data_IF_546753834953
#
_entry.id   IF_546753834953
#
_cell.length_a   1.000
_cell.length_b   1.000
_cell.length_c   1.000
_cell.angle_alpha   90.00
_cell.angle_beta   90.00
_cell.angle_gamma   90.00
#
_symmetry.space_group_name_H-M   'P 1'
#
loop_
_entity.id
_entity.type
_entity.pdbx_description
1 polymer ?
#
# COMPACT_ATOMS: atom_id res chain seq x y z
N UNK A 1 5.95 -11.29 -0.27
CA UNK A 1 7.33 -11.53 -1.19
C UNK A 1 7.23 -12.15 -2.92
N UNK A 2 8.71 -11.59 -3.75
CA UNK A 2 9.01 -12.19 -4.71
C UNK A 2 9.41 -13.54 -4.58
N UNK A 3 9.96 -13.97 -3.39
CA UNK A 3 10.52 -15.64 -3.54
C UNK A 3 10.36 -15.85 -1.75
N UNK A 4 10.53 -17.10 -1.56
CA UNK A 4 10.28 -17.73 -0.01
C UNK A 4 11.84 -17.05 0.60
N UNK A 5 11.73 -16.63 1.39
CA UNK A 5 12.99 -16.02 2.65
C UNK A 5 12.94 -16.85 3.69
N UNK A 6 14.14 -16.96 4.18
CA UNK A 6 14.31 -17.57 5.23
C UNK A 6 13.34 -17.16 6.64
N UNK A 7 12.77 -15.82 6.35
CA UNK A 7 11.65 -15.34 7.52
C UNK A 7 10.42 -15.92 7.32
N UNK A 8 9.90 -16.58 6.18
CA UNK A 8 8.91 -17.38 5.95
C UNK A 8 8.93 -18.56 5.65
N UNK A 9 10.34 -19.59 6.06
CA UNK A 9 10.42 -20.67 6.16
C UNK A 9 10.95 -20.81 7.83
N UNK A 10 11.31 -20.26 8.37
CA UNK A 10 12.11 -20.26 9.70
C UNK A 10 11.97 -21.15 10.38
N UNK A 11 10.53 -21.92 10.34
CA UNK A 11 9.79 -22.61 10.85
C UNK A 11 9.75 -24.60 10.53
N UNK A 12 10.72 -24.40 9.08
CA UNK A 12 11.16 -25.70 9.15
C UNK A 12 12.62 -25.31 7.95
N UNK A 13 13.14 -24.66 7.76
CA UNK A 13 14.60 -23.93 7.47
C UNK A 13 15.34 -23.41 8.01
N UNK A 14 16.90 -23.41 8.12
CA UNK A 14 17.49 -22.56 9.20
C UNK A 14 18.66 -23.04 10.17
N UNK A 15 19.88 -22.19 10.41
CA UNK A 15 20.65 -23.15 11.42
C UNK A 15 20.10 -24.08 12.23
N UNK A 16 19.11 -23.49 13.18
CA UNK A 16 18.37 -23.92 14.32
C UNK A 16 17.74 -25.03 13.90
N UNK A 17 17.00 -25.28 12.96
CA UNK A 17 16.35 -26.66 12.26
C UNK A 17 17.51 -27.49 11.87
N UNK A 18 18.75 -27.06 11.25
CA UNK A 18 19.60 -28.17 10.78
C UNK A 18 20.37 -28.30 11.90
N UNK A 19 20.72 -27.75 13.17
CA UNK A 19 21.24 -28.52 14.54
C UNK A 19 20.14 -29.03 15.08
N UNK A 20 19.00 -29.28 14.84
CA UNK A 20 17.84 -29.84 15.24
C UNK A 20 17.70 -29.71 16.77
N UNK A 21 17.48 -28.00 17.18
CA UNK A 21 17.35 -26.99 18.42
C UNK A 21 15.73 -26.84 18.04
N UNK A 22 15.28 -26.76 16.85
CA UNK A 22 13.80 -26.24 16.29
C UNK A 22 13.31 -27.49 15.72
N UNK A 23 12.10 -28.16 15.92
CA UNK A 23 11.36 -28.56 15.31
C UNK A 23 9.86 -28.46 15.06
N UNK A 24 9.33 -28.36 13.88
CA UNK A 24 8.11 -27.93 12.97
C UNK A 24 6.82 -28.25 13.91
N UNK A 25 6.94 -29.62 14.27
CA UNK A 25 6.03 -29.93 15.28
C UNK A 25 5.57 -29.12 16.86
N UNK A 26 6.76 -27.78 16.73
CA UNK A 26 6.52 -27.85 17.78
C UNK A 26 6.33 -25.75 17.72
N UNK A 27 6.40 -25.99 16.56
CA UNK A 27 6.11 -24.48 16.35
C UNK A 27 4.86 -24.13 16.19
N UNK A 28 4.36 -23.29 17.01
CA UNK A 28 2.52 -22.66 16.19
C UNK A 28 2.06 -21.86 16.21
N UNK A 29 3.06 -21.27 15.36
CA UNK A 29 3.24 -19.97 14.54
C UNK A 29 2.25 -19.99 13.17
N UNK A 30 1.20 -19.44 12.98
CA UNK A 30 0.61 -19.71 11.40
C UNK A 30 1.45 -18.69 10.85
N UNK A 31 1.78 -19.32 9.52
CA UNK A 31 2.48 -18.77 8.28
C UNK A 31 1.92 -18.46 7.16
N UNK A 32 1.46 -17.45 6.30
CA UNK A 32 0.85 -17.01 5.10
C UNK A 32 2.24 -16.23 4.72
N UNK A 33 1.92 -16.83 3.16
CA UNK A 33 3.22 -16.53 2.60
C UNK A 33 2.42 -16.05 1.18
N UNK A 34 2.53 -14.52 0.91
CA UNK A 34 1.51 -13.79 -0.47
C UNK A 34 2.87 -13.67 -1.22
N UNK A 35 2.94 -14.21 -2.80
CA UNK A 35 3.65 -13.73 -3.74
C UNK A 35 3.46 -12.36 -4.04
N UNK A 36 4.44 -11.61 -4.09
CA UNK A 36 4.15 -10.11 -4.32
C UNK A 36 5.07 -9.92 -6.07
N UNK A 37 4.29 -8.82 -6.58
CA UNK A 37 4.91 -8.27 -7.79
C UNK A 37 6.04 -7.22 -7.35
N UNK A 38 7.27 -7.93 -8.82
CA UNK A 38 8.05 -7.57 -8.57
C UNK A 38 7.84 -5.65 -9.12
N UNK A 39 9.07 -4.84 -8.71
CA UNK A 39 8.96 -3.23 -9.36
C UNK A 39 8.46 -2.91 -11.21
N UNK A 40 8.92 -4.05 -12.00
CA UNK A 40 8.95 -3.98 -13.48
C UNK A 40 7.31 -4.54 -13.78
N UNK A 41 6.53 -5.05 -12.48
CA UNK A 41 5.19 -5.67 -12.78
C UNK A 41 4.02 -4.99 -11.81
N UNK A 42 4.29 -3.51 -11.86
CA UNK A 42 3.47 -2.71 -11.51
C UNK A 42 3.79 -1.44 -11.35
N UNK A 43 2.67 -0.39 -11.37
CA UNK A 43 3.08 0.99 -11.33
C UNK A 43 3.09 1.34 -9.94
N UNK A 44 4.04 2.72 -10.06
CA UNK A 44 4.40 3.53 -8.99
C UNK A 44 5.30 4.48 -8.56
N UNK A 45 5.66 4.98 -7.71
CA UNK A 45 6.85 5.57 -7.43
C UNK A 45 7.96 5.45 -6.30
N UNK A 46 9.24 5.49 -6.51
CA UNK A 46 10.36 5.53 -5.51
C UNK A 46 11.02 6.75 -5.63
N UNK A 47 11.65 7.09 -4.43
CA UNK A 47 12.32 8.12 -4.12
C UNK A 47 14.19 7.57 -3.52
N UNK A 48 14.70 8.36 -4.21
CA UNK A 48 16.19 7.69 -4.41
C UNK A 48 17.01 9.04 -3.46
N UNK A 49 18.09 8.08 -3.20
CA UNK A 49 18.98 9.14 -1.98
C UNK A 49 18.98 10.53 -2.53
N UNK A 50 19.16 11.47 -4.05
CA UNK A 50 18.68 12.58 -3.77
C UNK A 50 17.49 13.11 -3.60
N UNK A 51 16.72 12.44 -3.14
CA UNK A 51 15.35 12.67 -2.83
C UNK A 51 14.60 13.39 -4.12
N UNK A 52 14.97 12.56 -5.77
CA UNK A 52 14.61 12.71 -6.92
C UNK A 52 13.23 11.35 -6.54
N UNK A 53 12.09 11.58 -6.50
CA UNK A 53 10.32 10.92 -6.48
C UNK A 53 10.34 10.54 -7.80
N UNK A 54 10.37 9.76 -8.46
CA UNK A 54 10.86 9.07 -9.70
C UNK A 54 9.38 7.81 -10.24
N UNK A 55 8.31 8.17 -10.61
CA UNK A 55 7.27 7.42 -11.44
C UNK A 55 8.33 6.10 -12.31
N UNK A 56 7.46 4.76 -12.17
CA UNK A 56 7.80 3.85 -13.09
C UNK A 56 6.19 3.16 -13.65
N UNK A 57 5.82 2.60 -15.26
CA UNK A 57 4.84 2.22 -15.14
C UNK A 57 4.87 0.68 -14.94
N UNK A 58 4.01 -0.57 -14.96
CA UNK A 58 4.12 -1.79 -15.12
C UNK A 58 4.61 -2.20 -16.59
N UNK A 59 5.65 -2.91 -16.97
CA UNK A 59 5.90 -3.45 -18.07
C UNK A 59 5.28 -4.94 -18.67
N UNK A 60 5.17 -5.43 -17.59
CA UNK A 60 4.78 -6.94 -17.46
C UNK A 60 3.83 -7.30 -16.94
N UNK A 61 3.15 -8.22 -16.93
CA UNK A 61 2.18 -8.56 -15.74
C UNK A 61 2.83 -9.58 -14.39
N UNK A 62 2.73 -9.51 -13.30
CA UNK A 62 2.96 -10.49 -12.78
C UNK A 62 2.91 -12.48 -12.80
N UNK A 63 3.86 -12.86 -12.37
CA UNK A 63 3.62 -14.31 -12.88
C UNK A 63 2.66 -14.87 -11.63
N UNK A 64 1.99 -15.57 -12.39
CA UNK A 64 1.09 -16.89 -12.12
C UNK A 64 -0.10 -15.87 -10.93
N UNK A 65 -0.23 -16.26 -9.44
CA UNK A 65 -1.34 -15.07 -9.05
C UNK A 65 -0.71 -14.22 -7.95
N UNK A 66 0.58 -13.68 -8.48
CA UNK A 66 1.28 -12.66 -7.78
C UNK A 66 0.55 -11.03 -7.83
N UNK A 67 0.64 -10.70 -6.96
CA UNK A 67 -0.20 -9.34 -7.19
C UNK A 67 0.97 -8.13 -6.49
N UNK A 68 0.77 -6.90 -6.66
CA UNK A 68 0.87 -5.77 -5.86
C UNK A 68 0.54 -5.59 -4.37
N UNK A 69 1.58 -5.02 -3.97
CA UNK A 69 1.53 -4.98 -2.46
C UNK A 69 0.00 -3.76 -2.38
N UNK A 70 -0.19 -2.91 -3.39
CA UNK A 70 -1.55 -2.07 -3.23
C UNK A 70 -2.57 -2.95 -3.08
N UNK A 71 -2.72 -3.75 -4.34
CA UNK A 71 -3.60 -4.45 -4.18
C UNK A 71 -3.82 -5.47 -2.74
N UNK A 72 -2.37 -5.99 -2.48
CA UNK A 72 -3.12 -6.74 -1.23
C UNK A 72 -3.89 -5.79 -0.09
N UNK A 73 -2.68 -4.94 0.35
CA UNK A 73 -3.37 -3.46 1.56
C UNK A 73 -4.60 -3.44 1.28
N UNK A 74 -5.09 -2.92 -0.33
CA UNK A 74 -6.39 -2.38 -0.34
C UNK A 74 -7.66 -3.38 -0.40
N UNK A 75 -7.65 -4.50 -0.65
CA UNK A 75 -8.31 -5.46 -0.04
C UNK A 75 -8.62 -6.12 0.89
N UNK A 76 -7.09 -6.27 1.72
CA UNK A 76 -7.34 -6.67 3.22
C UNK A 76 -8.02 -5.51 3.81
N UNK A 77 -7.63 -4.02 3.57
CA UNK A 77 -8.42 -3.38 4.38
C UNK A 77 -9.77 -3.19 4.00
N UNK A 78 -10.77 -3.43 2.47
CA UNK A 78 -12.18 -3.78 2.38
C UNK A 78 -12.69 -4.89 3.00
N UNK A 79 -12.05 -5.71 3.24
CA UNK A 79 -12.22 -6.96 4.06
C UNK A 79 -12.54 -6.81 5.42
N UNK A 80 -11.63 -6.13 5.95
CA UNK A 80 -11.28 -6.43 7.65
C UNK A 80 -13.04 -4.54 7.84
N UNK A 81 -12.98 -4.14 6.97
CA UNK A 81 -14.17 -2.88 6.96
C UNK A 81 -15.42 -3.56 6.89
N UNK A 82 -15.37 -4.33 5.89
CA UNK A 82 -17.10 -5.89 5.71
C UNK A 82 -16.92 -6.08 7.29
N UNK A 83 -16.31 -6.71 7.71
CA UNK A 83 -16.01 -7.70 8.78
C UNK A 83 -16.35 -6.79 9.89
N UNK A 84 -16.59 -5.65 10.26
CA UNK A 84 -16.37 -4.93 11.15
C UNK A 84 -17.38 -3.55 11.45
N UNK A 85 -17.69 -4.01 9.89
CA UNK A 85 -19.39 -3.11 9.27
C UNK A 85 -20.39 -2.81 10.54
N UNK A 86 -20.77 -4.11 11.60
CA UNK A 86 -21.80 -3.94 12.52
C UNK A 86 -21.12 -3.56 14.03
N UNK A 87 -20.08 -3.24 14.11
CA UNK A 87 -19.35 -2.99 15.30
C UNK A 87 -19.88 -1.67 15.72
N UNK A 88 -20.25 -1.76 16.80
CA UNK A 88 -20.76 -0.50 17.98
C UNK A 88 -19.32 0.05 18.68
N UNK A 89 -18.68 -1.16 19.02
CA UNK A 89 -17.07 -0.93 19.86
C UNK A 89 -16.52 0.36 19.86
N UNK A 90 -16.04 1.27 20.34
CA UNK A 90 -15.50 2.63 20.28
C UNK A 90 -14.06 2.33 19.54
N UNK A 91 -13.46 0.99 19.87
CA UNK A 91 -12.15 0.36 19.60
C UNK A 91 -11.89 0.19 18.22
N UNK A 92 -13.15 0.00 17.13
CA UNK A 92 -13.55 -0.34 15.85
C UNK A 92 -13.44 1.19 14.96
N UNK A 93 -14.06 2.02 15.81
CA UNK A 93 -14.30 3.31 14.71
C UNK A 93 -12.94 3.76 13.90
N UNK A 94 -11.81 3.69 13.95
CA UNK A 94 -10.79 4.39 13.18
C UNK A 94 -11.12 3.22 11.95
N UNK A 95 -11.14 2.01 12.12
CA UNK A 95 -11.09 1.21 11.01
C UNK A 95 -12.13 1.68 10.40
N UNK A 96 -13.37 1.86 10.75
CA UNK A 96 -14.14 2.23 9.81
C UNK A 96 -14.55 3.27 9.07
N UNK A 97 -13.92 4.43 9.84
CA UNK A 97 -14.03 6.01 9.60
C UNK A 97 -12.97 6.09 8.43
N UNK A 98 -11.46 4.92 8.77
CA UNK A 98 -10.64 5.41 7.48
C UNK A 98 -11.41 5.53 6.02
N UNK A 99 -10.71 6.71 5.64
CA UNK A 99 -11.19 6.59 4.03
C UNK A 99 -10.49 5.80 3.32
N UNK A 100 -10.89 4.90 2.36
CA UNK A 100 -10.39 3.39 1.71
C UNK A 100 -11.03 3.29 -0.22
N UNK A 101 -11.71 4.22 -0.25
CA UNK A 101 -12.50 4.61 -1.89
C UNK A 101 -11.48 4.36 -2.98
N UNK A 102 -10.66 4.33 -3.06
CA UNK A 102 -9.48 4.26 -4.42
C UNK A 102 -10.35 3.63 -5.79
N UNK A 103 -10.22 4.30 -6.39
CA UNK A 103 -10.64 3.65 -7.91
C UNK A 103 -10.24 2.25 -8.14
N UNK A 104 -10.65 1.52 -9.03
CA UNK A 104 -9.85 -0.20 -9.55
C UNK A 104 -10.18 -0.02 -10.75
N UNK A 105 -8.44 -1.11 -11.53
CA UNK A 105 -8.73 -0.87 -12.87
C UNK A 105 -8.14 -2.61 -13.14
N UNK A 106 -8.48 -3.13 -14.27
CA UNK A 106 -8.37 -4.42 -14.84
C UNK A 106 -9.04 -5.38 -13.97
N UNK A 107 -8.54 -7.12 -14.58
CA UNK A 107 -9.35 -7.89 -14.27
C UNK A 107 -9.66 -8.53 -12.53
N UNK A 108 -8.47 -7.72 -12.04
CA UNK A 108 -8.31 -8.15 -10.68
C UNK A 108 -8.31 -6.68 -9.17
N UNK A 109 -9.57 -5.67 -9.85
CA UNK A 109 -9.17 -4.51 -9.26
C UNK A 109 -8.11 -3.79 -8.45
N UNK A 110 -7.21 -4.14 -9.37
CA UNK A 110 -6.06 -3.26 -8.99
C UNK A 110 -6.25 -1.31 -8.62
N UNK A 111 -5.82 -1.49 -7.20
CA UNK A 111 -6.03 -0.03 -7.29
C UNK A 111 -4.92 1.09 -7.50
N UNK A 112 -5.51 1.99 -8.40
CA UNK A 112 -5.07 3.39 -9.27
C UNK A 112 -3.71 3.95 -7.92
N UNK A 113 -2.72 3.50 -8.51
CA UNK A 113 -1.47 4.17 -7.96
C UNK A 113 -1.43 5.57 -8.15
N UNK A 114 -1.61 6.37 -9.31
CA UNK A 114 -2.18 7.73 -9.25
C UNK A 114 -2.99 8.34 -8.45
N UNK A 115 -4.15 7.63 -8.10
CA UNK A 115 -5.18 7.85 -7.06
C UNK A 115 -4.33 7.95 -5.92
N UNK A 116 -3.42 7.21 -5.57
CA UNK A 116 -3.04 7.44 -4.31
C UNK A 116 -1.82 8.62 -4.26
N UNK A 117 -1.22 8.61 -5.38
CA UNK A 117 -0.01 9.92 -5.38
C UNK A 117 -0.80 11.31 -5.28
N UNK A 118 -2.37 10.92 -5.90
CA UNK A 118 -3.01 12.79 -5.63
C UNK A 118 -3.31 12.84 -4.28
N UNK A 119 -3.41 11.41 -3.96
CA UNK A 119 -3.97 11.66 -1.83
C UNK A 119 -2.20 12.25 -1.47
N UNK A 120 -1.73 11.76 -1.35
CA UNK A 120 -0.09 12.06 -0.89
C UNK A 120 0.22 13.48 -1.37
N UNK A 121 -0.16 13.81 -2.24
CA UNK A 121 0.20 14.94 -3.08
C UNK A 121 -0.67 16.17 -1.68
N UNK A 122 -1.63 15.62 -2.19
CA UNK A 122 -2.77 16.71 -1.34
C UNK A 122 -3.85 17.27 -2.25
N UNK A 123 -5.36 17.77 -1.66
CA UNK A 123 -6.13 18.47 -1.99
C UNK A 123 -6.85 19.35 -1.25
N UNK A 124 -7.77 20.11 -1.90
CA UNK A 124 -8.56 20.69 -1.26
C UNK A 124 -10.19 20.16 -1.13
N UNK A 125 -10.46 19.89 0.84
CA UNK A 125 -11.52 19.44 0.93
C UNK A 125 -12.93 19.78 0.13
N UNK A 126 -12.86 20.86 -0.02
CA UNK A 126 -14.59 21.49 -0.91
C UNK A 126 -14.57 21.24 -1.90
N UNK A 127 -13.60 20.89 -3.06
CA UNK A 127 -13.76 20.46 -4.22
C UNK A 127 -12.35 19.52 -4.82
N UNK A 128 -11.90 18.84 -4.01
CA UNK A 128 -11.12 17.71 -4.35
C UNK A 128 -9.86 18.02 -5.38
N UNK A 129 -9.99 19.37 -5.68
CA UNK A 129 -8.82 19.51 -6.68
C UNK A 129 -7.02 19.73 -6.06
N UNK A 130 -6.17 18.93 -6.45
CA UNK A 130 -4.48 18.92 -6.11
C UNK A 130 -4.36 20.48 -5.88
N UNK A 131 -3.65 20.08 -4.41
CA UNK A 131 -2.67 21.51 -3.94
C UNK A 131 -1.58 21.82 -4.98
N UNK A 132 -1.17 23.09 -5.70
CA UNK A 132 0.16 23.06 -6.04
C UNK A 132 1.79 22.72 -5.42
N UNK A 133 1.50 22.58 -4.26
CA UNK A 133 2.47 22.23 -3.48
C UNK A 133 2.16 22.66 -1.80
N UNK A 134 3.00 22.36 -1.22
CA UNK A 134 3.22 22.47 0.48
C UNK A 134 2.59 24.20 1.51
N UNK A 135 3.09 25.44 0.60
CA UNK A 135 2.59 26.19 1.24
C UNK A 135 1.50 26.70 1.36
N UNK A 136 0.30 26.09 -0.19
CA UNK A 136 -0.93 26.13 0.15
C UNK A 136 -1.81 25.26 0.77
N UNK A 137 -1.28 24.25 1.33
CA UNK A 137 -1.84 23.44 2.71
C UNK A 137 -2.36 24.08 4.18
N UNK A 138 -3.10 24.13 4.66
CA UNK A 138 -3.93 24.96 5.96
C UNK A 138 -3.98 23.81 6.88
N UNK A 139 -3.97 24.41 8.08
CA UNK A 139 -4.28 23.95 9.52
C UNK A 139 -5.85 23.69 9.97
N UNK A 140 -6.86 24.27 9.09
CA UNK A 140 -8.06 24.53 9.62
C UNK A 140 -8.75 23.54 9.03
N UNK A 141 -8.22 22.63 8.20
CA UNK A 141 -9.00 21.11 7.58
C UNK A 141 -9.76 21.13 6.58
N UNK A 142 -9.13 22.64 5.68
CA UNK A 142 -9.73 22.96 4.17
C UNK A 142 -8.57 22.19 3.35
N UNK A 143 -7.96 21.90 3.65
CA UNK A 143 -6.45 20.65 2.83
C UNK A 143 -6.59 19.25 3.47
N UNK A 144 -5.99 18.50 2.84
CA UNK A 144 -5.41 16.89 3.23
C UNK A 144 -4.62 16.75 2.38
N UNK A 145 -2.94 16.10 3.03
CA UNK A 145 -2.30 15.54 2.35
C UNK A 145 -1.29 14.34 3.10
N UNK A 146 -1.18 13.54 2.03
CA UNK A 146 -1.13 12.15 3.30
C UNK A 146 0.50 12.21 3.46
N UNK A 147 1.45 12.97 2.77
CA UNK A 147 2.84 13.67 2.75
C UNK A 147 2.97 15.06 2.41
N UNK A 148 2.89 16.16 2.79
CA UNK A 148 3.33 17.31 3.15
C UNK A 148 4.55 17.65 1.94
N UNK A 149 5.54 16.95 2.18
CA UNK A 149 6.51 16.82 1.72
C UNK A 149 6.31 16.35 0.14
N UNK A 150 5.99 15.53 -0.17
CA UNK A 150 5.14 15.25 -1.56
C UNK A 150 4.16 16.58 -2.72
N UNK A 151 4.10 17.49 -1.59
CA UNK A 151 2.88 18.17 -1.89
C UNK A 151 3.55 19.14 -3.25
N UNK A 152 2.74 19.13 -4.35
CA UNK A 152 3.13 19.66 -5.83
C UNK A 152 3.43 17.88 -6.81
N UNK A 153 3.62 17.05 -6.28
CA UNK A 153 3.85 16.09 -6.97
C UNK A 153 2.68 15.51 -8.14
N UNK A 154 1.35 16.05 -7.83
CA UNK A 154 0.70 15.71 -8.71
C UNK A 154 -0.49 17.36 -9.08
N UNK A 155 0.15 17.95 -9.00
CA UNK A 155 0.17 19.58 -9.79
C UNK A 155 -0.86 19.48 -11.20
N UNK A 156 -1.73 20.66 -11.62
CA UNK A 156 -2.46 21.05 -12.16
C UNK A 156 -3.71 19.59 -12.50
N UNK A 157 -3.45 18.49 -11.94
CA UNK A 157 -4.14 17.19 -12.14
C UNK A 157 -3.40 16.35 -12.56
N UNK A 158 -2.27 16.08 -12.90
CA UNK A 158 -1.42 15.50 -13.49
C UNK A 158 0.17 14.59 -12.67
N UNK A 159 0.37 13.44 -12.87
CA UNK A 159 1.17 12.98 -12.30
C UNK A 159 2.49 13.71 -12.74
N UNK A 160 3.55 14.46 -11.74
CA UNK A 160 4.12 15.06 -11.93
C UNK A 160 5.71 14.33 -11.92
N UNK A 161 5.88 13.05 -11.57
CA UNK A 161 6.98 12.25 -11.04
C UNK A 161 7.44 11.41 -12.02
#
# INVERSE_FOLDING_TARGET
DFVLTETAEFWRKGAEYERGELRPEEVQTEVFFFPAAAHSEKDGSFTNAHRLVQWHHKAIEPPGEARSELHFLFHLGRRLKQLYAGSSDPKDRPLLELTWDYPTEGPYDEPSAESIVREINGYTIADGKPVSGYTKLQADGSTASGCWLYSGCFADGVNQL
#
